data_IF_703472943909
#
_entry.id   IF_703472943909
#
_cell.length_a   1.000
_cell.length_b   1.000
_cell.length_c   1.000
_cell.angle_alpha   90.00
_cell.angle_beta   90.00
_cell.angle_gamma   90.00
#
_symmetry.space_group_name_H-M   'P 1'
#
loop_
_entity.id
_entity.type
_entity.pdbx_description
1 polymer ?
#
# COMPACT_ATOMS: atom_id res chain seq x y z
N UNK A 1 -63.30 -25.67 -10.99
CA UNK A 1 -62.79 -25.00 -10.07
C UNK A 1 -61.79 -25.33 -9.17
N UNK A 2 -60.90 -24.08 -9.31
CA UNK A 2 -59.51 -24.12 -8.59
C UNK A 2 -59.58 -23.23 -7.88
N UNK A 3 -59.22 -23.65 -6.05
CA UNK A 3 -59.34 -23.29 -5.10
C UNK A 3 -57.92 -22.27 -4.57
N UNK A 4 -58.32 -20.77 -4.60
CA UNK A 4 -57.53 -19.88 -4.19
C UNK A 4 -57.29 -20.09 -2.72
N UNK A 5 -55.99 -20.76 -2.42
CA UNK A 5 -55.43 -20.25 -1.14
C UNK A 5 -55.03 -19.11 -0.63
N UNK A 6 -55.64 -18.49 0.26
CA UNK A 6 -55.72 -17.35 0.86
C UNK A 6 -54.09 -17.36 1.87
N UNK A 7 -53.27 -16.08 1.01
CA UNK A 7 -52.11 -15.68 1.74
C UNK A 7 -51.95 -14.87 3.16
N UNK A 8 -53.04 -15.18 3.52
CA UNK A 8 -53.51 -14.01 5.07
C UNK A 8 -52.90 -14.41 6.19
N UNK A 9 -52.72 -16.37 6.18
CA UNK A 9 -52.20 -16.47 7.53
C UNK A 9 -50.40 -16.21 7.88
N UNK A 10 -49.89 -16.21 6.76
CA UNK A 10 -48.15 -15.97 6.92
C UNK A 10 -48.12 -14.60 6.81
N UNK A 11 -48.80 -13.75 6.19
CA UNK A 11 -48.42 -12.23 6.76
C UNK A 11 -48.37 -11.70 7.97
N UNK A 12 -49.74 -12.30 9.02
CA UNK A 12 -49.48 -12.58 10.02
C UNK A 12 -48.65 -12.87 11.05
N UNK A 13 -48.10 -13.77 10.50
CA UNK A 13 -47.30 -14.50 11.04
C UNK A 13 -45.87 -13.67 11.14
N UNK A 14 -45.57 -13.21 9.61
CA UNK A 14 -44.51 -12.21 9.76
C UNK A 14 -44.55 -10.70 10.71
N UNK A 15 -45.58 -10.34 10.39
CA UNK A 15 -46.11 -9.27 11.31
C UNK A 15 -45.85 -9.21 13.00
N UNK A 16 -46.28 -10.55 13.70
CA UNK A 16 -46.28 -10.92 14.92
C UNK A 16 -44.76 -11.38 15.24
N UNK A 17 -43.70 -11.93 14.57
CA UNK A 17 -42.14 -11.96 14.95
C UNK A 17 -41.67 -10.28 15.02
N UNK A 18 -41.92 -9.61 14.07
CA UNK A 18 -41.46 -7.91 14.07
C UNK A 18 -42.02 -7.36 15.31
N UNK A 19 -43.36 -8.00 15.54
CA UNK A 19 -43.55 -6.97 16.87
C UNK A 19 -42.78 -7.72 17.97
N UNK A 20 -42.87 -8.70 18.23
CA UNK A 20 -42.26 -9.71 19.14
C UNK A 20 -40.18 -9.43 18.78
N UNK A 21 -39.74 -9.18 18.46
CA UNK A 21 -38.48 -8.71 18.21
C UNK A 21 -38.43 -7.02 18.30
N UNK A 22 -38.99 -6.13 18.20
CA UNK A 22 -39.26 -4.55 18.90
C UNK A 22 -39.02 -4.80 20.29
N UNK A 23 -40.20 -6.06 21.18
CA UNK A 23 -40.66 -5.68 21.92
C UNK A 23 -39.49 -6.34 22.96
N UNK A 24 -38.85 -6.96 22.83
CA UNK A 24 -37.30 -7.80 22.90
C UNK A 24 -36.04 -6.49 23.08
N UNK A 25 -36.42 -5.98 22.07
CA UNK A 25 -35.36 -5.09 21.96
C UNK A 25 -35.70 -3.85 22.65
N UNK A 26 -36.45 -3.62 23.23
CA UNK A 26 -37.11 -2.03 24.31
C UNK A 26 -36.76 -2.59 25.47
N UNK A 27 -37.35 -3.66 26.09
CA UNK A 27 -37.02 -4.59 27.19
C UNK A 27 -35.38 -4.74 27.41
N UNK A 28 -34.51 -5.48 26.21
CA UNK A 28 -33.14 -5.33 26.66
C UNK A 28 -32.96 -3.91 26.60
N UNK A 29 -33.49 -2.89 26.10
CA UNK A 29 -32.88 -1.42 26.51
C UNK A 29 -32.88 -0.69 27.96
N UNK A 30 -34.06 -1.81 28.99
CA UNK A 30 -34.68 -0.83 30.26
C UNK A 30 -33.80 -1.58 30.86
N UNK A 31 -33.46 -2.92 30.32
CA UNK A 31 -32.28 -3.60 31.51
C UNK A 31 -30.95 -3.55 31.59
N UNK A 32 -30.31 -2.37 30.55
CA UNK A 32 -28.99 -2.05 29.82
C UNK A 32 -28.15 -1.26 31.44
N UNK A 33 -27.49 -1.43 32.13
CA UNK A 33 -26.94 -0.50 33.71
C UNK A 33 -26.67 0.56 32.88
N UNK A 34 -26.50 2.10 33.51
CA UNK A 34 -26.19 3.37 33.52
C UNK A 34 -25.01 3.77 32.48
N UNK A 35 -24.28 2.60 32.63
CA UNK A 35 -22.54 2.82 31.99
C UNK A 35 -22.53 2.77 30.72
N UNK A 36 -23.74 1.66 29.78
CA UNK A 36 -23.65 1.46 28.74
C UNK A 36 -24.41 1.75 27.44
N UNK A 37 -25.25 3.20 28.37
CA UNK A 37 -26.06 4.10 27.40
C UNK A 37 -25.14 4.96 26.46
N UNK A 38 -25.18 4.81 25.49
CA UNK A 38 -24.86 5.82 24.55
C UNK A 38 -25.10 7.16 24.54
N UNK A 39 -23.77 7.85 24.86
CA UNK A 39 -24.54 9.22 25.47
C UNK A 39 -24.81 10.55 24.23
N UNK A 40 -26.35 11.10 24.66
CA UNK A 40 -26.84 11.97 23.12
C UNK A 40 -25.78 12.87 23.33
N UNK A 41 -25.47 13.41 22.14
CA UNK A 41 -24.69 14.49 21.41
C UNK A 41 -25.39 15.50 21.35
N UNK A 42 -25.21 16.10 22.58
CA UNK A 42 -24.80 17.88 22.60
C UNK A 42 -24.28 19.01 21.19
N UNK A 43 -24.81 19.49 21.12
CA UNK A 43 -24.19 20.05 20.16
C UNK A 43 -23.79 21.16 20.47
N UNK A 44 -22.53 21.53 20.73
CA UNK A 44 -21.58 22.74 21.14
C UNK A 44 -21.30 23.19 20.11
N UNK A 45 -21.58 24.54 20.16
CA UNK A 45 -21.77 26.35 19.39
C UNK A 45 -20.21 26.40 20.06
N UNK A 46 -18.60 26.09 19.20
CA UNK A 46 -18.23 26.93 20.21
C UNK A 46 -17.22 28.07 19.12
N UNK A 47 -17.54 29.44 19.47
CA UNK A 47 -16.99 30.18 19.29
C UNK A 47 -15.79 30.92 19.80
N UNK A 48 -14.83 30.60 18.98
CA UNK A 48 -13.56 30.58 19.96
C UNK A 48 -12.22 31.05 18.70
N UNK A 49 -12.16 32.46 19.32
CA UNK A 49 -10.57 32.88 18.72
C UNK A 49 -9.11 32.05 19.22
N UNK A 50 -8.38 31.27 18.21
CA UNK A 50 -7.83 30.61 18.65
C UNK A 50 -6.21 32.11 18.55
N UNK A 51 -5.55 32.06 19.56
CA UNK A 51 -4.36 32.93 19.90
C UNK A 51 -3.12 31.83 20.04
N UNK A 52 -2.02 32.10 18.83
CA UNK A 52 -0.96 31.17 19.26
C UNK A 52 -0.26 32.07 19.78
N UNK A 53 0.47 31.15 20.58
CA UNK A 53 1.82 30.94 21.22
C UNK A 53 2.23 30.05 21.74
N UNK A 54 3.62 29.42 21.41
CA UNK A 54 4.42 28.45 21.53
C UNK A 54 4.85 28.15 22.97
N UNK A 55 4.56 26.99 23.97
CA UNK A 55 5.39 26.46 24.97
C UNK A 55 6.42 25.95 24.68
N UNK A 56 7.39 26.48 24.95
CA UNK A 56 8.43 25.68 24.46
C UNK A 56 8.87 25.01 25.84
N UNK A 57 8.69 23.76 25.93
CA UNK A 57 9.22 22.72 27.01
C UNK A 57 10.90 22.20 26.48
N UNK A 58 11.57 22.35 27.49
CA UNK A 58 12.70 22.31 27.57
C UNK A 58 13.18 20.56 27.60
N UNK A 59 13.63 19.75 27.06
CA UNK A 59 13.96 18.52 27.01
C UNK A 59 15.20 17.94 28.21
N UNK A 60 14.65 16.95 29.17
CA UNK A 60 15.70 16.67 30.04
C UNK A 60 16.79 16.06 29.54
N UNK A 61 18.38 16.16 29.49
CA UNK A 61 19.28 15.36 28.96
C UNK A 61 19.41 14.04 29.84
N UNK A 62 19.51 12.88 29.41
CA UNK A 62 20.06 11.93 30.13
C UNK A 62 21.55 11.39 29.46
N UNK A 63 22.23 11.15 30.38
CA UNK A 63 23.40 11.14 30.33
C UNK A 63 24.12 10.11 29.40
N UNK A 64 25.42 9.76 28.75
CA UNK A 64 25.62 9.09 28.46
C UNK A 64 26.32 7.94 28.51
N UNK A 65 25.82 6.83 27.55
CA UNK A 65 26.16 5.01 28.34
C UNK A 65 27.53 5.15 27.44
N UNK A 66 28.35 4.62 28.50
CA UNK A 66 29.78 4.28 28.11
C UNK A 66 29.60 2.53 27.67
N UNK A 67 29.77 1.69 27.15
CA UNK A 67 29.32 0.15 26.74
C UNK A 67 30.89 0.06 25.48
N UNK A 68 32.21 -0.50 26.18
CA UNK A 68 33.42 -0.55 25.56
C UNK A 68 32.83 -2.05 24.59
N UNK A 69 33.91 -1.26 23.08
CA UNK A 69 33.82 -2.05 21.89
C UNK A 69 34.48 -3.63 22.45
N UNK A 70 34.46 -5.00 21.91
CA UNK A 70 35.36 -5.75 22.13
C UNK A 70 36.80 -6.09 20.92
N UNK A 71 37.15 -6.01 20.63
CA UNK A 71 38.53 -6.23 20.22
C UNK A 71 38.83 -6.87 18.80
N UNK A 72 39.48 -5.95 18.01
CA UNK A 72 40.40 -6.46 16.85
C UNK A 72 40.91 -7.46 17.33
N UNK A 73 40.50 -8.45 16.01
CA UNK A 73 41.66 -10.05 16.16
C UNK A 73 42.58 -9.69 15.07
N UNK A 74 44.04 -9.68 15.35
CA UNK A 74 45.15 -9.31 14.05
C UNK A 74 45.06 -10.40 12.79
N UNK A 75 45.09 -9.95 12.02
CA UNK A 75 46.01 -10.35 10.90
C UNK A 75 47.00 -10.78 10.79
N UNK A 76 47.64 -11.97 10.35
CA UNK A 76 49.29 -12.15 10.51
C UNK A 76 49.89 -11.94 8.90
N UNK A 77 51.30 -11.07 9.15
CA UNK A 77 51.95 -10.70 8.31
C UNK A 77 52.22 -12.25 7.44
N UNK A 78 53.09 -11.97 5.69
CA UNK A 78 53.55 -12.83 4.88
C UNK A 78 54.48 -11.90 4.61
N UNK A 79 55.64 -12.31 4.46
CA UNK A 79 57.02 -11.85 3.65
C UNK A 79 57.17 -11.35 2.65
N UNK A 80 57.91 -9.79 2.52
CA UNK A 80 58.33 -9.73 0.77
C UNK A 80 58.95 -10.30 0.28
N UNK A 81 59.16 -10.55 -1.18
CA UNK A 81 60.09 -11.11 -2.68
C UNK A 81 60.25 -9.82 -2.83
N UNK A 82 61.40 -9.70 -3.07
CA UNK A 82 61.79 -8.43 -3.77
C UNK A 82 61.86 -8.13 -5.33
N UNK A 83 61.52 -7.26 -6.46
CA UNK A 83 61.37 -7.26 -7.79
C UNK A 83 63.08 -7.21 -8.40
N UNK A 84 62.85 -8.45 -9.49
CA UNK A 84 63.95 -8.07 -10.53
C UNK A 84 63.49 -7.72 -11.80
N UNK A 85 63.85 -7.20 -12.80
CA UNK A 85 63.65 -6.29 -13.85
C UNK A 85 63.89 -6.44 -15.22
N UNK A 86 62.99 -6.11 -16.12
CA UNK A 86 62.91 -6.70 -17.49
C UNK A 86 61.67 -7.49 -18.44
N UNK A 87 61.16 -6.97 -19.04
CA UNK A 87 61.19 -6.51 -20.59
C UNK A 87 60.37 -5.90 -20.84
N UNK A 88 60.22 -4.81 -22.06
CA UNK A 88 59.06 -4.46 -22.69
C UNK A 88 58.28 -5.40 -23.29
N UNK A 89 57.01 -5.73 -23.65
CA UNK A 89 55.90 -5.19 -24.89
C UNK A 89 55.17 -4.60 -24.57
N UNK A 90 53.96 -4.07 -25.60
CA UNK A 90 53.58 -2.99 -25.72
C UNK A 90 51.97 -3.74 -25.82
N UNK A 91 51.05 -2.95 -25.37
CA UNK A 91 49.60 -3.37 -25.70
C UNK A 91 48.96 -4.45 -24.86
N UNK A 92 48.85 -3.87 -23.20
CA UNK A 92 47.11 -2.93 -22.66
C UNK A 92 46.32 -2.73 -23.20
N UNK A 93 45.24 -3.06 -23.87
CA UNK A 93 44.27 -2.67 -24.08
C UNK A 93 43.67 -2.53 -22.59
N UNK A 94 43.21 -1.61 -22.06
CA UNK A 94 42.60 -1.36 -20.73
C UNK A 94 41.05 -2.21 -20.68
N UNK A 95 40.66 -3.12 -20.17
CA UNK A 95 39.88 -3.64 -19.78
C UNK A 95 38.53 -2.80 -19.91
N UNK A 96 37.63 -2.40 -20.90
CA UNK A 96 36.44 -1.07 -20.27
C UNK A 96 35.75 -1.93 -19.35
N UNK A 97 35.53 -1.13 -18.75
CA UNK A 97 34.82 -1.63 -17.76
C UNK A 97 33.03 -1.36 -18.29
N UNK A 98 32.24 -2.55 -18.43
CA UNK A 98 31.15 -2.64 -19.27
C UNK A 98 30.14 -1.10 -18.99
N UNK A 99 30.03 -0.39 -19.98
CA UNK A 99 29.20 0.51 -19.91
C UNK A 99 27.68 0.54 -19.06
N UNK A 100 27.50 1.08 -17.80
CA UNK A 100 26.28 1.11 -17.56
C UNK A 100 25.26 0.81 -18.44
N UNK A 101 24.18 -0.03 -18.43
CA UNK A 101 22.87 -0.05 -19.40
C UNK A 101 22.31 1.39 -19.50
N UNK A 102 22.26 1.45 -21.03
CA UNK A 102 21.48 3.42 -20.69
C UNK A 102 20.19 3.49 -20.49
N UNK A 103 19.96 4.51 -19.77
CA UNK A 103 18.95 4.73 -19.02
C UNK A 103 17.60 4.76 -19.96
N UNK A 104 16.48 4.16 -19.13
CA UNK A 104 15.28 3.27 -20.09
C UNK A 104 14.63 5.33 -20.29
N UNK A 105 13.67 5.34 -21.93
CA UNK A 105 12.98 6.86 -21.74
C UNK A 105 12.25 7.05 -21.00
N UNK A 106 11.40 5.79 -19.85
CA UNK A 106 10.58 6.60 -19.05
C UNK A 106 11.86 6.67 -17.37
N UNK A 107 12.65 6.39 -17.43
CA UNK A 107 13.92 6.67 -16.39
C UNK A 107 14.61 8.38 -17.12
N UNK A 108 14.70 8.32 -18.45
CA UNK A 108 15.12 9.57 -18.60
C UNK A 108 14.01 11.08 -18.50
N UNK A 109 12.35 10.48 -18.83
CA UNK A 109 11.31 11.42 -18.31
C UNK A 109 11.65 11.59 -16.94
N UNK A 110 11.82 10.80 -16.12
CA UNK A 110 11.30 10.43 -14.49
C UNK A 110 12.92 11.25 -14.20
N UNK A 111 14.01 11.39 -14.42
CA UNK A 111 14.80 12.11 -14.07
C UNK A 111 15.24 13.82 -14.20
N UNK A 112 14.35 13.94 -15.47
CA UNK A 112 14.14 15.37 -15.88
C UNK A 112 13.31 16.03 -15.24
N UNK A 113 12.06 15.73 -14.85
CA UNK A 113 11.14 16.17 -13.90
C UNK A 113 11.65 15.83 -12.29
N UNK A 114 12.17 15.24 -11.95
CA UNK A 114 12.90 15.38 -10.48
C UNK A 114 14.17 16.06 -10.26
N UNK A 115 14.87 17.15 -11.58
CA UNK A 115 15.60 17.72 -11.66
C UNK A 115 15.28 18.99 -11.54
N UNK A 116 13.58 19.49 -11.89
CA UNK A 116 12.81 20.37 -11.44
C UNK A 116 11.98 20.69 -10.07
N UNK A 117 12.16 19.44 -9.47
CA UNK A 117 11.45 19.29 -8.08
C UNK A 117 12.17 19.79 -6.86
N UNK A 118 11.31 20.17 -6.26
CA UNK A 118 11.88 21.07 -5.17
C UNK A 118 11.84 20.32 -3.95
N UNK A 119 12.67 19.83 -2.90
CA UNK A 119 12.56 19.11 -1.98
C UNK A 119 11.15 18.76 -1.17
N UNK A 120 10.33 19.90 -0.88
CA UNK A 120 9.14 19.93 -0.30
C UNK A 120 8.07 19.14 -1.21
N UNK A 121 8.06 18.91 -2.66
CA UNK A 121 7.94 18.74 -3.88
C UNK A 121 8.15 17.11 -3.78
N UNK A 122 9.15 16.55 -3.61
CA UNK A 122 9.84 15.45 -4.02
C UNK A 122 9.66 14.60 -2.27
N UNK A 123 9.29 15.10 -1.20
CA UNK A 123 9.08 14.59 -0.08
C UNK A 123 7.41 14.66 -0.22
N UNK A 124 6.09 14.66 -0.78
CA UNK A 124 5.28 15.13 -0.67
C UNK A 124 4.70 13.96 -1.87
N UNK A 125 5.30 13.76 -3.15
CA UNK A 125 5.55 12.40 -3.65
C UNK A 125 5.40 11.11 -3.12
N UNK A 126 5.75 10.96 -1.90
CA UNK A 126 5.97 9.60 -1.17
C UNK A 126 4.49 9.27 -0.65
N UNK A 127 3.67 10.30 -0.55
CA UNK A 127 2.85 10.18 0.06
C UNK A 127 1.24 9.46 -0.92
N UNK A 128 0.50 8.84 -0.78
CA UNK A 128 -0.05 8.00 -1.30
C UNK A 128 -1.33 8.11 -0.32
N UNK A 129 -2.93 9.26 -0.28
CA UNK A 129 -4.02 9.63 0.22
C UNK A 129 -5.38 9.43 -0.44
N UNK A 130 -6.39 9.27 0.78
CA UNK A 130 -7.28 9.52 0.26
C UNK A 130 -7.59 11.03 0.06
N UNK A 131 -8.97 11.58 -1.17
CA UNK A 131 -9.07 13.19 -1.23
C UNK A 131 -9.38 13.86 0.06
N UNK A 132 -10.36 12.99 1.17
CA UNK A 132 -10.36 13.81 2.54
C UNK A 132 -9.52 14.22 3.12
N UNK A 133 -8.10 13.49 3.00
CA UNK A 133 -7.06 13.89 3.81
C UNK A 133 -6.51 15.14 3.73
N UNK A 134 -6.88 15.64 2.01
CA UNK A 134 -6.05 16.99 1.78
C UNK A 134 -7.03 18.38 1.66
N UNK A 135 -8.44 17.22 1.43
CA UNK A 135 -9.23 18.70 1.29
C UNK A 135 -10.13 18.89 2.58
N UNK A 136 -10.02 18.17 4.14
CA UNK A 136 -10.78 18.05 5.10
C UNK A 136 -11.82 17.92 5.12
N UNK A 137 -12.61 17.35 3.74
CA UNK A 137 -13.88 17.17 4.07
C UNK A 137 -14.88 15.67 4.76
N UNK A 138 -15.80 15.40 4.44
CA UNK A 138 -16.36 14.17 5.20
C UNK A 138 -16.20 13.17 4.41
N UNK A 139 -16.85 13.55 2.91
CA UNK A 139 -17.00 12.81 1.79
C UNK A 139 -16.53 13.22 1.11
N UNK A 140 -15.43 13.41 -0.23
CA UNK A 140 -15.61 13.88 -1.08
C UNK A 140 -16.05 12.96 -2.36
N UNK A 141 -16.90 13.70 -3.40
CA UNK A 141 -17.66 13.00 -4.04
C UNK A 141 -17.69 14.02 -5.32
N UNK A 142 -16.96 15.10 -5.27
CA UNK A 142 -16.50 16.24 -6.23
C UNK A 142 -15.07 16.65 -6.56
N UNK A 143 -14.99 16.99 -7.21
CA UNK A 143 -13.16 17.41 -7.46
C UNK A 143 -13.64 19.33 -7.62
N UNK A 144 -13.63 19.71 -7.23
CA UNK A 144 -13.61 21.38 -7.60
C UNK A 144 -12.64 22.36 -6.92
N UNK A 145 -13.07 23.71 -6.77
CA UNK A 145 -11.75 24.46 -6.12
C UNK A 145 -10.82 24.34 -4.60
N UNK A 146 -12.07 23.41 -3.69
CA UNK A 146 -11.14 22.68 -3.09
C UNK A 146 -10.00 21.96 -2.86
N UNK A 147 -10.53 20.93 -3.84
CA UNK A 147 -9.15 19.87 -4.40
C UNK A 147 -8.30 21.08 -5.26
N UNK A 148 -8.98 21.67 -5.87
CA UNK A 148 -7.23 22.54 -6.64
C UNK A 148 -6.46 23.23 -5.58
N UNK A 149 -7.42 23.63 -4.79
CA UNK A 149 -6.50 24.56 -3.92
C UNK A 149 -5.56 23.43 -3.02
N UNK A 150 -6.04 22.13 -2.58
CA UNK A 150 -5.43 21.30 -2.15
C UNK A 150 -4.15 21.18 -2.69
N UNK A 151 -4.42 20.24 -4.12
CA UNK A 151 -3.00 20.07 -5.09
C UNK A 151 -2.62 20.86 -5.06
N UNK A 152 -2.56 22.07 -5.00
CA UNK A 152 -1.82 22.86 -5.27
C UNK A 152 -0.82 23.32 -3.67
N UNK A 153 -1.38 23.01 -2.36
CA UNK A 153 -0.80 22.99 -1.41
C UNK A 153 0.36 21.54 -1.19
N UNK A 154 -0.33 20.24 -1.48
CA UNK A 154 -0.22 19.29 -1.04
C UNK A 154 0.02 17.96 -2.55
N UNK A 155 0.99 18.65 -3.49
CA UNK A 155 1.33 17.94 -4.44
C UNK A 155 1.73 16.26 -4.25
N UNK A 156 0.96 15.51 -3.96
CA UNK A 156 0.99 13.87 -3.47
C UNK A 156 1.34 13.24 -4.80
N UNK A 157 1.97 11.83 -4.35
CA UNK A 157 2.73 11.05 -5.25
C UNK A 157 0.80 10.67 -5.63
N UNK A 158 -0.27 9.94 -5.07
CA UNK A 158 -1.16 9.96 -5.43
C UNK A 158 -2.62 10.16 -4.69
N UNK A 159 -3.68 9.63 -4.92
CA UNK A 159 -5.10 9.31 -4.60
C UNK A 159 -5.82 8.29 -4.15
N UNK A 160 -5.94 7.38 -3.57
CA UNK A 160 -6.76 6.05 -3.47
C UNK A 160 -8.22 6.48 -2.89
N UNK A 161 -9.04 6.46 -3.40
CA UNK A 161 -10.80 6.14 -3.60
C UNK A 161 -11.41 4.87 -3.06
N UNK A 162 -12.50 5.30 -2.43
CA UNK A 162 -13.13 4.30 -1.97
C UNK A 162 -14.70 3.88 -2.37
N UNK A 163 -15.18 2.97 -1.84
CA UNK A 163 -16.58 3.11 -2.22
C UNK A 163 -17.68 4.53 -2.21
N UNK A 164 -17.36 5.01 -0.86
CA UNK A 164 -17.93 6.11 -0.33
C UNK A 164 -17.41 7.35 -1.28
N UNK A 165 -16.67 7.67 -2.39
CA UNK A 165 -16.61 8.27 -3.27
C UNK A 165 -17.22 8.25 -4.53
N UNK A 166 -17.42 6.91 -4.49
CA UNK A 166 -17.94 6.02 -6.26
C UNK A 166 -19.44 6.34 -6.54
N UNK A 167 -19.99 7.50 -6.19
CA UNK A 167 -21.78 7.20 -6.35
C UNK A 167 -21.80 6.76 -7.67
N UNK A 168 -21.64 7.08 -9.11
CA UNK A 168 -22.15 6.45 -10.16
C UNK A 168 -21.00 6.45 -11.59
N UNK A 169 -21.32 5.89 -12.36
CA UNK A 169 -20.35 6.19 -13.52
C UNK A 169 -19.52 7.82 -14.31
N UNK A 170 -21.00 8.35 -14.18
CA UNK A 170 -20.84 10.15 -14.75
C UNK A 170 -19.88 10.96 -13.33
N UNK A 171 -20.32 10.64 -12.47
CA UNK A 171 -19.85 11.52 -11.20
C UNK A 171 -18.17 11.06 -11.17
N UNK A 172 -17.82 9.56 -11.51
CA UNK A 172 -16.52 8.88 -10.99
C UNK A 172 -15.70 9.52 -11.91
N UNK A 173 -16.24 9.40 -13.20
CA UNK A 173 -15.28 10.27 -14.44
C UNK A 173 -14.84 11.61 -14.49
N UNK A 174 -15.90 12.32 -13.93
CA UNK A 174 -16.00 13.84 -13.81
C UNK A 174 -14.70 14.06 -12.48
N UNK A 175 -14.99 13.49 -11.26
CA UNK A 175 -14.63 13.40 -10.13
C UNK A 175 -12.45 12.82 -10.47
N UNK A 176 -12.19 11.70 -10.90
CA UNK A 176 -11.13 12.17 -11.74
C UNK A 176 -10.67 12.67 -12.40
N UNK A 177 -11.24 12.70 -13.82
CA UNK A 177 -10.48 13.52 -14.70
C UNK A 177 -10.21 15.43 -14.05
N UNK A 178 -11.24 15.78 -13.33
CA UNK A 178 -10.92 17.21 -12.51
C UNK A 178 -10.28 17.08 -11.45
N UNK A 179 -10.07 15.79 -10.87
CA UNK A 179 -8.94 15.46 -9.91
C UNK A 179 -7.18 15.83 -10.38
N UNK A 180 -7.08 14.76 -11.48
CA UNK A 180 -6.22 15.00 -12.34
C UNK A 180 -5.70 16.00 -12.96
N UNK A 181 -6.61 17.25 -13.67
CA UNK A 181 -6.57 18.29 -14.03
C UNK A 181 -5.81 19.52 -13.17
N UNK A 182 -6.13 19.28 -11.98
CA UNK A 182 -5.51 20.00 -11.06
C UNK A 182 -4.03 19.98 -10.38
N UNK A 183 -4.17 18.64 -10.84
CA UNK A 183 -2.11 18.20 -10.20
C UNK A 183 -1.25 18.69 -10.50
N UNK A 184 -0.40 19.31 -10.61
CA UNK A 184 0.66 19.94 -10.80
C UNK A 184 1.92 18.62 -11.42
N UNK A 185 2.22 17.98 -10.43
CA UNK A 185 2.95 16.30 -11.29
C UNK A 185 1.59 15.68 -11.35
N UNK A 186 1.34 14.89 -11.95
CA UNK A 186 -0.18 13.82 -12.30
C UNK A 186 0.46 12.75 -11.32
N UNK A 187 -1.20 12.29 -11.01
CA UNK A 187 -1.15 12.00 -9.51
C UNK A 187 -1.52 10.29 -10.14
N UNK A 188 -1.02 9.32 -9.37
CA UNK A 188 -1.57 7.80 -9.28
C UNK A 188 -3.09 8.02 -8.64
N UNK A 189 -4.55 7.58 -9.30
CA UNK A 189 -5.66 7.58 -9.16
C UNK A 189 -5.78 5.96 -9.12
N UNK A 190 -5.54 5.75 -7.50
CA UNK A 190 -5.87 4.40 -7.20
C UNK A 190 -7.37 3.94 -6.23
N UNK A 191 -7.93 2.85 -6.61
CA UNK A 191 -8.67 2.23 -6.01
C UNK A 191 -8.19 0.49 -5.85
N UNK A 192 -8.79 -0.17 -4.74
CA UNK A 192 -8.83 -1.36 -4.48
C UNK A 192 -9.92 -2.28 -4.96
N UNK A 193 -9.67 -2.63 -6.29
CA UNK A 193 -10.82 -3.38 -7.11
C UNK A 193 -10.42 -4.90 -7.26
N UNK A 194 -10.09 -5.52 -6.46
CA UNK A 194 -9.32 -6.90 -6.32
C UNK A 194 -10.71 -8.06 -7.19
N UNK A 195 -11.75 -7.81 -7.15
CA UNK A 195 -12.84 -8.89 -7.19
C UNK A 195 -13.26 -9.20 -6.00
N UNK A 196 -15.10 -9.91 -6.19
CA UNK A 196 -15.01 -10.84 -4.60
C UNK A 196 -15.87 -9.48 -3.92
N UNK A 197 -15.21 -9.83 -2.94
CA UNK A 197 -15.69 -8.84 -1.48
C UNK A 197 -14.65 -7.11 -1.02
N UNK A 198 -13.41 -7.10 -2.58
CA UNK A 198 -12.95 -6.31 -1.98
C UNK A 198 -13.48 -5.87 -3.81
N UNK A 199 -13.99 -4.95 -4.29
CA UNK A 199 -15.00 -4.46 -5.41
C UNK A 199 -15.18 -3.22 -4.62
N UNK A 200 -14.54 -2.39 -5.37
CA UNK A 200 -15.10 -0.60 -4.95
C UNK A 200 -15.94 -0.27 -6.29
N UNK A 201 -16.14 -0.50 -7.30
CA UNK A 201 -16.49 -0.39 -8.62
C UNK A 201 -17.60 -1.09 -9.47
N UNK A 202 -16.72 -2.38 -9.27
CA UNK A 202 -17.47 -3.52 -9.79
C UNK A 202 -18.92 -4.25 -9.22
N UNK A 203 -18.68 -3.74 -8.00
CA UNK A 203 -19.92 -4.06 -6.97
C UNK A 203 -20.77 -3.19 -6.69
N UNK A 204 -20.58 -1.53 -7.25
CA UNK A 204 -21.75 -0.60 -7.96
C UNK A 204 -22.30 -1.01 -9.21
N UNK A 205 -23.30 -1.20 -8.95
CA UNK A 205 -24.24 -1.61 -10.15
C UNK A 205 -24.67 0.39 -11.47
N UNK A 206 -24.51 1.10 -10.19
CA UNK A 206 -24.60 2.21 -10.64
C UNK A 206 -23.14 2.90 -12.00
N UNK A 207 -22.14 2.24 -11.72
CA UNK A 207 -20.51 2.55 -13.05
C UNK A 207 -20.89 1.70 -13.71
N UNK A 208 -21.87 0.65 -14.22
CA UNK A 208 -22.01 0.13 -15.39
C UNK A 208 -21.02 -0.90 -15.96
N UNK A 209 -20.44 -1.54 -14.66
CA UNK A 209 -19.29 -2.32 -15.60
C UNK A 209 -19.58 -4.06 -14.95
N UNK A 210 -18.70 -5.17 -15.22
CA UNK A 210 -18.77 -6.29 -14.95
C UNK A 210 -18.40 -6.38 -13.82
N UNK A 211 -18.54 -6.84 -12.96
CA UNK A 211 -18.84 -7.46 -11.77
C UNK A 211 -17.81 -8.55 -11.77
N UNK A 212 -16.33 -8.99 -11.46
CA UNK A 212 -15.55 -9.96 -11.08
C UNK A 212 -15.92 -10.45 -9.67
N UNK A 213 -16.04 -11.90 -9.96
CA UNK A 213 -15.90 -13.14 -8.78
C UNK A 213 -15.05 -12.79 -7.85
N UNK A 214 -14.66 -13.60 -6.56
CA UNK A 214 -13.93 -13.92 -5.89
C UNK A 214 -12.41 -14.61 -6.59
N UNK A 215 -11.25 -14.59 -6.31
CA UNK A 215 -10.29 -14.64 -6.67
C UNK A 215 -10.56 -16.48 -6.26
N UNK A 216 -10.71 -16.71 -4.98
CA UNK A 216 -10.96 -18.61 -4.79
C UNK A 216 -11.38 -19.08 -5.22
N UNK A 217 -12.78 -18.48 -6.29
CA UNK A 217 -13.29 -19.02 -7.31
C UNK A 217 -12.81 -19.73 -8.53
N UNK A 218 -11.72 -18.50 -9.07
CA UNK A 218 -10.21 -18.59 -10.11
C UNK A 218 -9.80 -19.71 -9.85
N UNK A 219 -9.62 -19.58 -8.68
CA UNK A 219 -8.13 -20.44 -7.99
C UNK A 219 -8.46 -21.84 -8.06
N UNK A 220 -9.98 -22.31 -7.79
CA UNK A 220 -11.24 -23.41 -8.26
C UNK A 220 -11.28 -23.87 -9.44
N UNK A 221 -10.55 -23.05 -10.82
CA UNK A 221 -11.19 -23.35 -11.82
C UNK A 221 -9.77 -23.26 -12.34
N UNK A 222 -9.03 -23.08 -11.91
CA UNK A 222 -7.40 -23.43 -12.64
C UNK A 222 -7.18 -22.96 -14.03
N UNK A 223 -7.34 -21.97 -14.10
CA UNK A 223 -7.40 -21.60 -15.72
C UNK A 223 -7.02 -20.42 -16.08
N UNK A 224 -6.02 -20.28 -15.91
CA UNK A 224 -4.87 -19.33 -16.67
C UNK A 224 -5.76 -17.87 -17.47
N UNK A 225 -6.64 -18.94 -18.44
CA UNK A 225 -7.29 -17.79 -19.55
C UNK A 225 -8.38 -17.12 -19.12
N UNK A 226 -9.65 -17.60 -17.92
CA UNK A 226 -10.07 -17.18 -16.69
C UNK A 226 -9.96 -15.72 -16.41
N UNK A 227 -8.42 -16.34 -15.53
CA UNK A 227 -8.23 -15.33 -15.09
C UNK A 227 -7.35 -13.93 -15.61
N UNK A 228 -7.42 -13.84 -16.72
CA UNK A 228 -6.94 -13.02 -17.77
C UNK A 228 -7.96 -12.31 -18.03
N UNK A 229 -8.99 -12.99 -18.38
CA UNK A 229 -10.41 -12.28 -18.72
C UNK A 229 -11.15 -11.37 -17.80
N UNK A 230 -11.02 -11.93 -16.45
CA UNK A 230 -11.06 -11.36 -14.91
C UNK A 230 -10.39 -10.08 -14.94
N UNK A 231 -8.93 -10.34 -15.32
CA UNK A 231 -7.71 -8.86 -14.98
C UNK A 231 -8.19 -8.08 -16.05
N UNK A 232 -8.75 -8.55 -17.21
CA UNK A 232 -9.34 -7.35 -18.80
C UNK A 232 -10.64 -6.56 -17.87
N UNK A 233 -11.47 -7.43 -17.58
CA UNK A 233 -12.24 -7.03 -16.67
C UNK A 233 -12.48 -5.63 -16.12
N UNK A 234 -11.36 -5.83 -15.11
CA UNK A 234 -11.19 -5.42 -13.87
C UNK A 234 -10.63 -3.36 -14.66
N UNK A 235 -9.25 -4.27 -14.94
CA UNK A 235 -8.59 -3.32 -15.87
C UNK A 235 -9.07 -2.15 -16.80
N UNK A 236 -9.95 -2.76 -18.14
CA UNK A 236 -10.61 -1.97 -18.76
C UNK A 236 -12.02 -1.41 -18.35
N UNK A 237 -12.54 -1.47 -17.23
CA UNK A 237 -13.71 -0.91 -16.55
C UNK A 237 -12.63 0.26 -15.23
N UNK A 238 -11.61 0.08 -15.11
CA UNK A 238 -10.64 1.12 -14.16
C UNK A 238 -10.44 2.06 -15.16
N UNK A 239 -9.93 1.62 -16.66
CA UNK A 239 -9.23 2.55 -17.39
C UNK A 239 -10.54 3.39 -17.90
N UNK A 240 -11.65 2.84 -18.37
CA UNK A 240 -12.57 3.80 -18.52
C UNK A 240 -13.18 4.78 -17.61
N UNK A 241 -12.83 4.74 -16.71
CA UNK A 241 -13.43 5.41 -15.53
C UNK A 241 -12.31 6.56 -15.42
N UNK A 242 -11.13 6.36 -15.47
CA UNK A 242 -9.86 6.88 -15.34
C UNK A 242 -8.91 6.93 -14.28
N UNK A 243 -9.19 5.75 -13.61
CA UNK A 243 -8.18 5.19 -12.55
C UNK A 243 -6.89 4.66 -13.40
N UNK A 244 -5.87 4.88 -13.13
CA UNK A 244 -4.83 4.08 -13.47
C UNK A 244 -3.87 3.52 -12.75
N UNK A 245 -4.14 3.05 -10.97
CA UNK A 245 -3.69 1.99 -10.27
C UNK A 245 -4.97 1.25 -9.99
N UNK A 246 -4.63 0.07 -9.99
CA UNK A 246 -5.23 -0.93 -8.77
C UNK A 246 -4.20 -1.54 -7.95
N UNK A 247 -4.78 -1.64 -6.78
CA UNK A 247 -4.45 -2.18 -5.38
C UNK A 247 -4.57 -3.47 -5.60
N UNK A 248 -4.46 -4.32 -6.22
CA UNK A 248 -4.45 -5.75 -6.96
C UNK A 248 -3.51 -6.40 -7.68
N UNK A 249 -3.12 -7.63 -8.06
CA UNK A 249 -3.80 -9.06 -7.37
C UNK A 249 -3.60 -9.01 -6.06
N UNK A 250 -4.49 -9.63 -5.26
CA UNK A 250 -3.75 -10.31 -3.87
C UNK A 250 -3.07 -11.98 -3.96
N UNK A 251 -1.24 -11.79 -3.82
CA UNK A 251 -0.89 -12.93 -4.00
C UNK A 251 -0.59 -13.62 -3.47
N UNK A 252 -1.18 -13.06 -1.79
CA UNK A 252 -1.13 -14.27 -0.85
C UNK A 252 -1.68 -15.56 -0.75
N UNK A 253 -1.00 -16.56 -0.08
CA UNK A 253 -1.27 -18.03 -0.12
C UNK A 253 -2.07 -18.42 1.22
N UNK A 254 -3.36 -18.89 0.81
CA UNK A 254 -4.17 -18.77 1.97
C UNK A 254 -3.50 -20.17 2.80
N UNK A 255 -3.32 -20.49 4.19
CA UNK A 255 -3.09 -21.47 5.01
C UNK A 255 -4.24 -21.33 5.74
N UNK A 256 -4.57 -23.05 5.63
CA UNK A 256 -5.56 -23.36 6.66
C UNK A 256 -7.26 -22.95 6.91
N UNK A 257 -7.62 -23.13 7.16
CA UNK A 257 -9.66 -22.95 7.15
C UNK A 257 -9.94 -21.51 8.01
N UNK A 258 -8.97 -21.12 8.87
CA UNK A 258 -8.88 -19.42 9.30
C UNK A 258 -8.22 -18.27 9.24
N UNK A 259 -7.41 -18.59 7.76
CA UNK A 259 -6.87 -17.75 7.45
C UNK A 259 -7.84 -16.43 7.12
N UNK A 260 -7.47 -15.46 7.42
CA UNK A 260 -8.44 -14.07 7.27
C UNK A 260 -7.95 -13.79 5.93
N UNK A 261 -7.25 -13.65 5.13
CA UNK A 261 -7.37 -13.49 3.44
C UNK A 261 -8.28 -14.00 2.51
N UNK A 262 -8.85 -15.21 2.95
CA UNK A 262 -10.08 -15.99 2.80
C UNK A 262 -10.58 -15.77 1.47
N UNK A 263 -11.32 -15.84 0.65
CA UNK A 263 -12.04 -15.44 -0.61
C UNK A 263 -10.86 -14.92 -1.79
N UNK A 264 -9.91 -14.00 -1.52
CA UNK A 264 -9.48 -13.34 -1.32
C UNK A 264 -7.88 -13.77 -2.45
N UNK A 265 -7.74 -14.56 -1.82
CA UNK A 265 -6.77 -15.40 -2.03
C UNK A 265 -6.95 -16.43 -3.24
N UNK A 266 -6.25 -16.67 -4.26
CA UNK A 266 -6.57 -17.92 -5.64
C UNK A 266 -6.76 -19.14 -4.94
N UNK A 267 -5.84 -19.79 -3.52
CA UNK A 267 -5.68 -20.74 -2.75
C UNK A 267 -4.61 -20.80 -1.54
N UNK A 268 -4.26 -22.49 -1.34
CA UNK A 268 -3.60 -22.82 -0.82
C UNK A 268 -1.93 -23.29 -1.07
N UNK A 269 -1.88 -23.37 -3.04
CA UNK A 269 -1.20 -23.61 -3.32
C UNK A 269 -0.20 -22.84 -3.88
N UNK A 270 0.84 -22.62 -3.44
CA UNK A 270 1.68 -20.98 -4.42
C UNK A 270 2.17 -21.23 -5.55
N UNK A 271 2.04 -22.01 -5.90
CA UNK A 271 2.42 -22.48 -7.66
C UNK A 271 1.08 -21.40 -8.28
N UNK A 272 -0.06 -21.86 -7.96
CA UNK A 272 -1.34 -21.60 -8.35
C UNK A 272 -1.70 -20.19 -8.38
N UNK A 273 -1.04 -19.50 -6.89
CA UNK A 273 -1.62 -18.31 -6.68
C UNK A 273 -0.28 -17.47 -7.31
N UNK A 274 0.91 -18.16 -7.41
CA UNK A 274 2.07 -17.06 -8.82
C UNK A 274 1.25 -16.97 -10.01
N UNK A 275 1.34 -18.25 -10.24
CA UNK A 275 0.35 -18.50 -12.07
C UNK A 275 -0.72 -17.17 -12.45
N UNK A 276 -1.77 -17.39 -11.25
CA UNK A 276 -2.86 -16.60 -11.78
C UNK A 276 -2.87 -15.44 -11.23
N UNK A 277 -1.67 -14.88 -10.03
CA UNK A 277 -1.60 -13.12 -9.73
C UNK A 277 -0.96 -12.87 -10.88
N UNK A 278 -0.19 -13.50 -11.29
CA UNK A 278 1.17 -12.73 -12.53
C UNK A 278 0.62 -12.87 -13.85
N UNK A 279 -0.86 -13.74 -14.16
CA UNK A 279 -1.59 -13.38 -15.16
C UNK A 279 -2.98 -12.11 -14.65
N UNK A 280 -3.19 -11.94 -13.88
CA UNK A 280 -3.63 -11.07 -13.55
C UNK A 280 -2.68 -9.48 -13.50
N UNK A 281 -1.88 -9.27 -13.03
CA UNK A 281 -0.55 -8.60 -13.63
C UNK A 281 -0.52 -8.14 -15.36
N UNK A 282 -0.32 -8.87 -15.77
CA UNK A 282 -0.39 -8.89 -16.88
C UNK A 282 -1.86 -8.02 -17.74
N UNK A 283 -2.26 -9.22 -17.08
CA UNK A 283 -3.73 -8.12 -18.17
C UNK A 283 -3.97 -6.86 -17.66
N UNK A 284 -4.07 -6.52 -16.30
CA UNK A 284 -3.76 -5.11 -15.59
C UNK A 284 -3.14 -4.28 -16.61
N UNK A 285 -1.87 -4.44 -16.49
CA UNK A 285 -0.48 -3.96 -17.33
C UNK A 285 -1.30 -3.67 -19.27
N UNK A 286 -1.54 -4.40 -19.51
CA UNK A 286 -2.47 -4.50 -20.93
C UNK A 286 -3.46 -3.54 -21.53
N UNK A 287 -4.20 -2.98 -20.33
CA UNK A 287 -5.04 -2.22 -19.60
C UNK A 287 -4.59 -0.77 -19.84
N UNK A 288 -3.38 -0.89 -19.00
CA UNK A 288 -2.72 0.65 -19.17
C UNK A 288 -2.85 1.06 -17.64
N UNK A 289 -3.28 -0.03 -16.48
CA UNK A 289 -3.75 -0.39 -15.14
C UNK A 289 -2.16 -0.38 -14.44
N UNK A 290 -1.81 0.32 -13.65
CA UNK A 290 -1.10 0.00 -12.37
C UNK A 290 -0.91 -0.69 -11.96
N UNK A 291 -0.18 -2.14 -11.77
CA UNK A 291 -0.78 -3.03 -10.57
C UNK A 291 0.11 -2.91 -9.43
N UNK A 292 -0.54 -3.68 -7.91
CA UNK A 292 -0.03 -3.50 -7.02
C UNK A 292 0.15 -5.14 -6.35
N UNK A 293 0.81 -6.10 -6.13
CA UNK A 293 1.25 -6.90 -5.79
C UNK A 293 1.16 -6.91 -4.14
N UNK A 294 0.15 -7.83 -3.62
CA UNK A 294 0.53 -7.24 -1.66
C UNK A 294 -0.64 -8.98 -1.50
N UNK A 295 0.17 -9.04 -0.07
CA UNK A 295 0.65 -8.27 1.19
C UNK A 295 1.77 -8.83 1.18
N UNK A 296 2.69 -8.02 0.61
CA UNK A 296 4.54 -8.63 1.24
C UNK A 296 4.45 -8.66 2.48
N UNK A 297 5.38 -9.63 3.28
CA UNK A 297 6.15 -10.81 2.87
C UNK A 297 4.98 -12.40 2.34
N UNK A 298 3.57 -11.86 2.61
CA UNK A 298 2.49 -13.16 2.54
C UNK A 298 1.13 -12.90 4.02
N UNK A 299 0.32 -12.35 3.73
CA UNK A 299 -0.67 -12.35 4.63
C UNK A 299 -1.37 -13.97 4.99
N UNK A 300 -1.20 -14.84 4.00
CA UNK A 300 -2.16 -15.97 3.66
C UNK A 300 -2.04 -16.92 5.37
N UNK A 301 -0.77 -16.68 6.31
CA UNK A 301 -1.05 -17.46 7.38
C UNK A 301 -1.40 -16.73 9.03
N UNK A 302 -2.01 -15.60 8.60
CA UNK A 302 -2.39 -14.41 9.34
C UNK A 302 -3.91 -15.38 9.96
N UNK A 303 -4.23 -15.13 11.27
CA UNK A 303 -5.29 -15.87 11.98
C UNK A 303 -5.92 -14.90 12.81
N UNK A 304 -5.46 -13.57 12.54
CA UNK A 304 -5.75 -12.72 13.09
C UNK A 304 -6.00 -11.59 11.89
N UNK A 305 -6.95 -10.65 11.74
CA UNK A 305 -6.66 -9.14 11.43
C UNK A 305 -5.81 -8.01 11.86
N UNK A 306 -5.32 -7.67 11.04
CA UNK A 306 -4.21 -6.45 11.37
C UNK A 306 -5.13 -4.93 11.29
N UNK A 307 -6.43 -5.13 10.90
CA UNK A 307 -7.60 -3.76 11.23
C UNK A 307 -7.62 -3.66 12.19
N UNK A 308 -7.76 -5.23 13.21
CA UNK A 308 -8.17 -4.86 14.59
C UNK A 308 -6.61 -5.11 15.83
N UNK A 309 -5.40 -5.01 15.43
CA UNK A 309 -4.43 -4.55 15.81
C UNK A 309 -2.86 -5.50 15.44
N UNK A 310 -1.96 -5.86 16.32
CA UNK A 310 -0.91 -6.43 15.46
C UNK A 310 -1.07 -8.05 15.13
N UNK A 311 -1.06 -8.38 14.40
CA UNK A 311 -0.93 -10.02 13.91
C UNK A 311 0.52 -10.54 13.99
N UNK A 312 1.04 -11.40 14.30
CA UNK A 312 2.31 -12.23 14.85
C UNK A 312 2.61 -13.64 13.63
N UNK A 313 3.02 -13.56 12.71
CA UNK A 313 3.50 -14.69 12.15
C UNK A 313 4.85 -15.27 12.15
N UNK A 314 4.49 -16.55 12.98
CA UNK A 314 5.89 -17.63 13.60
C UNK A 314 6.95 -17.96 12.62
N UNK A 315 6.54 -17.94 11.22
CA UNK A 315 7.37 -18.35 10.36
C UNK A 315 9.12 -18.02 10.33
N UNK A 316 9.90 -18.74 10.18
CA UNK A 316 11.16 -18.56 9.90
C UNK A 316 11.16 -18.00 8.20
N UNK A 317 12.44 -17.58 7.66
CA UNK A 317 12.66 -17.36 6.39
C UNK A 317 12.71 -18.53 5.17
N UNK A 318 12.91 -19.44 5.87
CA UNK A 318 12.87 -20.68 5.00
C UNK A 318 11.08 -21.34 4.93
N UNK A 319 10.38 -21.69 5.74
CA UNK A 319 9.14 -21.69 5.35
C UNK A 319 8.20 -20.39 5.04
N UNK A 320 8.83 -19.11 4.82
CA UNK A 320 7.97 -17.99 3.76
C UNK A 320 8.77 -18.30 2.46
N UNK A 321 10.23 -19.02 2.40
CA UNK A 321 10.73 -18.86 1.08
C UNK A 321 10.02 -20.81 0.15
N UNK A 322 9.81 -21.45 0.73
CA UNK A 322 8.87 -22.22 0.59
C UNK A 322 6.98 -22.28 0.38
N UNK A 323 7.10 -21.27 0.38
CA UNK A 323 5.85 -21.03 0.83
C UNK A 323 4.43 -19.74 0.12
N UNK A 324 5.32 -18.36 1.37
CA UNK A 324 4.56 -17.21 1.07
C UNK A 324 5.61 -16.14 0.26
N UNK A 325 6.66 -16.36 -0.10
CA UNK A 325 7.58 -15.71 -1.07
C UNK A 325 7.51 -16.26 -2.47
N UNK A 326 6.89 -17.60 -2.58
CA UNK A 326 7.45 -17.91 -4.15
C UNK A 326 5.94 -16.96 -4.57
N UNK A 327 4.89 -16.86 -4.58
CA UNK A 327 3.88 -15.89 -6.08
C UNK A 327 4.94 -14.82 -5.86
N UNK A 328 5.52 -13.85 -5.01
CA UNK A 328 6.30 -12.64 -5.38
C UNK A 328 7.67 -13.20 -5.87
N UNK A 329 8.75 -13.74 -5.51
CA UNK A 329 9.45 -14.14 -6.32
C UNK A 329 9.58 -14.70 -7.91
N UNK A 330 8.36 -15.24 -7.89
CA UNK A 330 7.57 -15.34 -9.47
C UNK A 330 7.49 -14.23 -10.24
N UNK A 331 6.56 -13.96 -9.94
CA UNK A 331 5.90 -12.35 -10.69
C UNK A 331 7.30 -11.77 -10.95
N UNK A 332 7.91 -11.21 -9.70
CA UNK A 332 9.69 -10.32 -9.44
C UNK A 332 10.03 -10.09 -11.02
N UNK A 333 10.60 -11.69 -10.71
CA UNK A 333 11.45 -12.45 -11.74
C UNK A 333 10.57 -12.76 -13.20
N UNK A 334 9.36 -12.10 -13.19
CA UNK A 334 8.92 -12.04 -14.68
C UNK A 334 9.15 -11.15 -15.26
N UNK A 335 9.30 -11.24 -16.84
CA UNK A 335 9.84 -10.38 -17.50
C UNK A 335 8.37 -9.47 -17.43
N UNK A 336 8.91 -8.08 -17.59
CA UNK A 336 8.24 -6.91 -17.07
C UNK A 336 7.41 -6.76 -15.82
N UNK A 337 8.08 -7.28 -15.12
CA UNK A 337 8.03 -6.94 -13.53
C UNK A 337 7.17 -6.33 -12.97
N UNK A 338 5.76 -6.59 -12.04
CA UNK A 338 5.11 -5.98 -11.10
C UNK A 338 5.39 -4.51 -10.33
N UNK A 339 4.74 -3.11 -11.11
CA UNK A 339 5.21 -2.20 -10.85
C UNK A 339 5.36 -1.71 -9.08
N UNK A 340 4.13 -1.75 -8.70
CA UNK A 340 4.01 -2.04 -6.92
C UNK A 340 3.96 -3.33 -6.39
N UNK A 341 4.54 -3.56 -5.01
CA UNK A 341 4.27 -4.43 -4.40
C UNK A 341 3.91 -3.44 -2.83
N UNK A 342 3.13 -4.03 -2.10
CA UNK A 342 2.69 -3.51 -0.70
C UNK A 342 3.04 -4.17 0.40
N UNK A 343 3.61 -3.43 1.26
CA UNK A 343 4.14 -4.37 2.18
C UNK A 343 3.12 -4.12 3.66
N UNK A 344 2.90 -5.42 4.46
CA UNK A 344 1.67 -6.15 5.19
C UNK A 344 2.52 -5.12 6.29
N UNK A 345 1.66 -4.73 7.55
CA UNK A 345 1.75 -4.32 8.67
C UNK A 345 1.95 -5.70 9.78
N UNK A 346 2.27 -7.23 9.21
CA UNK A 346 2.30 -8.44 9.93
C UNK A 346 3.94 -8.14 11.00
N UNK A 347 3.97 -8.85 12.25
CA UNK A 347 4.93 -9.06 12.49
C UNK A 347 5.42 -10.28 12.02
N UNK A 348 6.84 -10.61 12.16
CA UNK A 348 7.69 -11.78 11.46
C UNK A 348 9.12 -12.13 12.55
N UNK A 349 8.90 -12.74 13.72
CA UNK A 349 9.78 -12.13 14.78
C UNK A 349 10.66 -13.28 14.34
N UNK A 350 10.76 -14.20 13.98
CA UNK A 350 12.05 -15.29 13.85
C UNK A 350 12.23 -15.31 12.43
N UNK A 351 12.34 -13.85 11.88
CA UNK A 351 12.76 -13.19 10.79
C UNK A 351 13.50 -11.98 11.08
N UNK A 352 12.79 -11.13 11.50
CA UNK A 352 13.19 -9.79 12.37
C UNK A 352 14.13 -9.75 13.58
N UNK A 353 13.34 -10.90 14.12
CA UNK A 353 14.06 -10.59 15.48
C UNK A 353 13.60 -10.11 16.52
N UNK A 354 12.53 -9.54 16.14
CA UNK A 354 11.61 -8.51 17.02
C UNK A 354 9.96 -8.27 16.80
N UNK A 355 9.16 -7.86 17.20
CA UNK A 355 7.63 -7.55 16.73
C UNK A 355 7.40 -6.28 16.35
N UNK A 356 8.45 -5.82 15.46
CA UNK A 356 8.43 -4.45 14.17
C UNK A 356 7.23 -5.09 12.79
N UNK A 357 6.13 -4.21 12.79
CA UNK A 357 5.74 -4.57 11.64
C UNK A 357 6.70 -4.71 9.98
N UNK A 358 6.05 -5.37 9.23
CA UNK A 358 6.92 -5.63 8.08
C UNK A 358 7.59 -4.23 7.30
N UNK A 359 6.62 -3.62 7.11
CA UNK A 359 6.71 -2.01 6.66
C UNK A 359 7.75 -1.59 6.59
N UNK A 360 8.10 -1.72 8.32
CA UNK A 360 8.65 -0.80 9.01
C UNK A 360 10.20 -1.80 9.43
N UNK A 361 10.06 -2.78 8.95
CA UNK A 361 11.24 -2.95 8.99
C UNK A 361 12.62 -4.27 8.10
N UNK A 362 13.70 -3.16 7.89
CA UNK A 362 14.86 -3.27 7.05
C UNK A 362 15.15 -4.61 6.22
N UNK A 363 15.07 -5.68 7.11
CA UNK A 363 15.14 -7.01 7.14
C UNK A 363 13.86 -7.77 6.28
N UNK A 364 13.03 -6.82 6.17
CA UNK A 364 11.38 -7.56 5.28
C UNK A 364 11.94 -6.53 4.29
N UNK A 365 12.29 -5.42 4.31
CA UNK A 365 11.92 -4.27 3.09
C UNK A 365 13.17 -4.33 1.95
N UNK A 366 14.22 -3.88 2.66
CA UNK A 366 15.07 -4.30 1.97
C UNK A 366 15.98 -5.58 1.83
N UNK A 367 16.18 -6.20 2.97
CA UNK A 367 17.20 -7.01 2.41
C UNK A 367 16.24 -8.53 2.05
N UNK A 368 15.33 -8.53 2.21
CA UNK A 368 14.60 -9.69 1.67
C UNK A 368 13.81 -9.06 -0.17
N UNK A 369 13.05 -8.06 0.39
CA UNK A 369 12.35 -7.55 -1.13
C UNK A 369 13.02 -6.66 -2.18
N UNK A 370 13.98 -5.85 -1.85
CA UNK A 370 14.87 -5.18 -2.72
C UNK A 370 16.55 -6.31 -3.01
N UNK A 371 17.01 -6.76 -2.26
CA UNK A 371 18.49 -7.17 -2.22
C UNK A 371 18.21 -8.96 -2.94
N UNK A 372 17.25 -9.26 -1.59
CA UNK A 372 17.15 -11.41 -2.32
C UNK A 372 16.89 -11.12 -3.60
N UNK A 373 15.26 -10.49 -3.77
CA UNK A 373 14.21 -10.80 -4.41
C UNK A 373 14.69 -9.90 -5.68
N UNK A 374 15.50 -9.04 -5.40
CA UNK A 374 15.98 -8.30 -6.74
C UNK A 374 15.02 -6.87 -6.96
N UNK A 375 13.81 -6.57 -5.90
CA UNK A 375 12.73 -5.65 -6.37
C UNK A 375 13.26 -4.30 -6.92
N UNK A 376 13.13 -3.61 -8.24
CA UNK A 376 13.76 -2.65 -8.23
C UNK A 376 12.79 -1.16 -8.42
N UNK A 377 10.94 -1.40 -8.28
CA UNK A 377 10.01 -0.49 -8.94
C UNK A 377 9.37 -0.42 -7.34
N UNK A 378 8.25 0.52 -7.17
CA UNK A 378 7.93 1.27 -6.34
C UNK A 378 7.06 0.19 -4.68
N UNK A 379 7.85 0.23 -3.84
CA UNK A 379 7.78 -0.37 -2.44
C UNK A 379 6.52 0.58 -1.41
N UNK A 380 5.06 0.10 -1.38
CA UNK A 380 4.21 0.57 -0.92
C UNK A 380 3.96 0.18 0.80
N UNK A 381 3.56 0.80 1.55
CA UNK A 381 2.91 0.44 3.02
C UNK A 381 1.60 -0.52 2.56
N UNK A 382 1.46 -0.63 3.55
CA UNK A 382 -0.27 -0.81 3.60
C UNK A 382 -0.84 -0.04 4.43
N UNK A 383 -2.03 0.44 4.68
CA UNK A 383 -2.66 1.92 4.98
C UNK A 383 -1.99 1.57 6.89
N UNK A 384 -1.85 3.19 6.85
CA UNK A 384 -0.99 3.69 7.93
C UNK A 384 -2.09 3.90 8.85
N UNK A 385 -3.48 4.29 8.41
CA UNK A 385 -4.44 4.59 9.49
C UNK A 385 -5.04 3.23 10.07
N UNK A 386 -4.49 1.77 9.58
CA UNK A 386 -4.52 0.53 10.48
C UNK A 386 -4.60 0.33 11.60
N UNK A 387 -5.03 0.22 13.00
CA UNK A 387 -4.48 -0.12 14.20
C UNK A 387 -3.68 -1.06 14.50
N UNK A 388 -3.03 -1.83 13.79
CA UNK A 388 -2.17 -2.74 13.72
C UNK A 388 -0.37 -1.31 14.00
N UNK A 389 -0.71 -0.21 13.09
CA UNK A 389 0.08 1.02 12.90
C UNK A 389 0.07 1.72 14.13
N UNK A 390 -1.27 2.49 14.15
CA UNK A 390 -1.88 3.40 15.06
C UNK A 390 -1.50 3.51 16.49
N UNK A 391 -1.94 2.62 16.95
CA UNK A 391 -1.39 2.15 18.52
C UNK A 391 -0.41 2.05 18.70
N UNK A 392 0.43 2.12 18.05
CA UNK A 392 2.07 2.05 18.44
C UNK A 392 2.92 2.85 18.32
N UNK A 393 2.82 3.62 17.01
CA UNK A 393 3.22 4.54 16.10
C UNK A 393 2.76 5.69 16.20
N UNK A 394 3.17 7.32 16.30
CA UNK A 394 2.91 7.84 15.56
C UNK A 394 3.08 7.83 14.19
N UNK A 395 2.01 9.00 13.44
CA UNK A 395 1.71 8.91 11.88
C UNK A 395 3.43 9.50 11.13
N UNK A 396 4.18 10.50 11.80
CA UNK A 396 5.75 11.05 11.58
C UNK A 396 6.78 9.41 12.10
N UNK A 397 6.89 8.66 13.22
CA UNK A 397 7.59 7.61 13.76
C UNK A 397 7.32 6.68 12.78
N UNK A 398 6.16 6.52 12.06
CA UNK A 398 5.72 5.25 11.30
C UNK A 398 6.27 5.53 9.74
N UNK A 399 5.91 6.75 9.13
CA UNK A 399 6.15 7.09 7.82
C UNK A 399 8.17 7.12 8.17
N UNK A 400 8.66 7.99 9.29
CA UNK A 400 10.00 7.74 8.84
C UNK A 400 10.75 6.49 8.74
N UNK A 401 10.23 5.53 9.89
CA UNK A 401 10.73 3.87 9.93
C UNK A 401 10.46 3.22 8.32
N UNK A 402 9.12 3.44 8.05
CA UNK A 402 8.68 2.82 6.53
C UNK A 402 9.67 3.54 5.62
N UNK A 403 10.18 4.51 5.54
CA UNK A 403 10.97 5.15 4.55
C UNK A 403 12.45 4.39 4.59
N UNK A 404 12.86 4.60 5.78
CA UNK A 404 14.22 4.02 6.43
C UNK A 404 14.59 2.73 6.49
N UNK A 405 13.55 1.83 6.26
CA UNK A 405 12.98 0.23 5.77
C UNK A 405 13.65 0.28 4.71
N UNK A 406 13.34 1.30 3.44
CA UNK A 406 13.35 1.06 2.28
C UNK A 406 11.74 1.24 1.50
N UNK A 407 10.59 1.48 2.35
CA UNK A 407 9.09 1.74 1.52
C UNK A 407 9.70 2.97 0.75
N UNK A 408 9.19 3.01 -0.66
CA UNK A 408 8.89 4.54 -1.37
C UNK A 408 8.06 5.19 -0.88
N UNK A 409 6.52 4.57 -0.59
CA UNK A 409 5.79 5.39 -1.00
C UNK A 409 4.12 4.92 0.48
N UNK A 410 4.27 5.44 1.40
CA UNK A 410 3.20 5.65 2.35
C UNK A 410 1.80 5.87 2.09
N UNK A 411 1.10 4.95 2.47
CA UNK A 411 0.01 4.72 2.12
C UNK A 411 -1.05 5.27 3.24
N UNK A 412 -2.09 5.82 3.20
CA UNK A 412 -2.95 6.56 4.13
C UNK A 412 -2.39 6.90 5.30
N UNK A 413 -1.65 7.96 5.60
CA UNK A 413 -1.00 8.31 7.30
C UNK A 413 -2.16 9.02 7.83
N UNK A 414 -2.00 8.14 9.23
CA UNK A 414 -3.10 8.73 10.01
C UNK A 414 -3.58 9.91 10.28
N UNK A 415 -1.91 10.80 10.55
CA UNK A 415 -1.93 12.43 10.30
C UNK A 415 -0.93 12.74 8.79
N UNK A 416 -1.84 13.27 7.89
CA UNK A 416 -0.93 13.57 6.53
C UNK A 416 0.34 14.98 7.24
N UNK A 417 0.01 15.51 8.00
CA UNK A 417 0.66 16.48 8.23
C UNK A 417 1.87 16.39 8.97
N UNK A 418 1.57 15.54 10.11
CA UNK A 418 2.32 15.20 11.02
C UNK A 418 3.66 14.39 10.56
N UNK A 419 2.94 13.55 9.82
CA UNK A 419 3.92 12.84 8.91
C UNK A 419 4.80 13.37 7.82
N UNK A 420 4.64 14.16 7.53
CA UNK A 420 4.99 15.08 6.25
C UNK A 420 6.42 15.37 6.77
N UNK A 421 5.99 16.45 7.73
CA UNK A 421 6.68 17.29 9.08
C UNK A 421 8.10 16.46 9.30
N UNK A 422 7.54 15.50 10.18
CA UNK A 422 8.39 14.38 10.48
C UNK A 422 9.46 13.97 9.14
N UNK A 423 9.29 13.68 8.36
CA UNK A 423 10.04 13.09 6.89
C UNK A 423 11.35 14.28 6.42
N UNK A 424 10.23 15.73 6.79
CA UNK A 424 11.20 16.85 6.31
C UNK A 424 12.32 16.76 7.74
N UNK A 425 11.80 16.72 8.69
CA UNK A 425 13.10 16.96 10.14
C UNK A 425 13.90 16.00 9.83
N UNK A 426 13.65 14.77 9.72
CA UNK A 426 14.54 13.26 9.32
C UNK A 426 15.34 13.48 8.44
N UNK A 427 14.99 14.58 7.41
CA UNK A 427 15.41 15.08 6.19
C UNK A 427 16.90 15.69 6.46
N UNK A 428 16.81 16.21 7.06
CA UNK A 428 17.17 17.95 7.36
C UNK A 428 18.22 17.50 8.76
N UNK A 429 18.01 16.57 9.54
CA UNK A 429 18.82 16.29 10.51
C UNK A 429 19.76 15.01 10.49
N UNK A 430 19.67 14.50 8.97
CA UNK A 430 20.26 13.34 8.30
C UNK A 430 20.09 12.10 8.75
N UNK A 431 18.71 11.88 9.26
CA UNK A 431 18.09 10.42 9.93
C UNK A 431 17.73 9.96 8.42
N UNK A 432 17.21 10.48 7.76
CA UNK A 432 16.87 10.23 6.22
C UNK A 432 17.73 10.78 5.00
N UNK A 433 18.51 10.87 4.19
CA UNK A 433 19.33 10.78 3.30
C UNK A 433 18.55 11.87 2.00
N UNK A 434 19.18 13.00 2.27
CA UNK A 434 18.08 13.24 0.54
C UNK A 434 18.20 12.03 -0.71
N UNK A 435 19.23 11.56 -0.86
CA UNK A 435 19.17 10.78 -1.90
C UNK A 435 18.52 9.48 -1.53
N UNK A 436 18.15 9.01 -0.66
CA UNK A 436 17.00 8.44 -0.29
C UNK A 436 15.72 8.88 -0.90
N UNK A 437 15.44 9.84 -0.76
CA UNK A 437 14.53 10.46 -0.91
C UNK A 437 14.00 10.84 -2.56
N UNK A 438 15.08 10.40 -2.85
CA UNK A 438 15.49 11.45 -4.54
C UNK A 438 15.17 10.07 -5.38
N UNK A 439 15.82 8.64 -4.41
CA UNK A 439 15.65 7.20 -5.43
C UNK A 439 14.26 6.70 -5.25
N UNK A 440 13.45 7.00 -4.38
CA UNK A 440 12.55 6.83 -4.11
C UNK A 440 11.21 7.72 -5.07
N UNK A 441 11.85 8.82 -5.16
CA UNK A 441 11.35 9.92 -6.17
C UNK A 441 11.14 9.45 -7.72
N UNK A 442 12.48 9.00 -7.90
CA UNK A 442 12.78 8.91 -9.07
C UNK A 442 11.99 7.45 -9.51
N UNK A 443 12.24 5.99 -8.57
CA UNK A 443 11.10 5.06 -9.28
C UNK A 443 9.53 5.42 -8.89
N UNK A 444 9.37 6.26 -8.06
CA UNK A 444 7.47 6.75 -8.49
C UNK A 444 7.65 7.20 -10.08
N UNK A 445 8.13 8.31 -10.47
CA UNK A 445 8.30 8.79 -11.45
C UNK A 445 8.66 8.16 -12.75
N UNK A 446 9.50 7.36 -12.50
CA UNK A 446 9.85 6.23 -13.59
C UNK A 446 8.63 5.23 -13.92
N UNK A 447 7.93 4.52 -12.76
CA UNK A 447 6.73 3.98 -12.92
C UNK A 447 5.55 5.03 -13.78
N UNK A 448 5.50 5.92 -12.91
CA UNK A 448 4.43 7.26 -13.67
C UNK A 448 4.79 7.50 -15.42
N UNK A 449 6.08 7.71 -16.04
CA UNK A 449 6.27 7.61 -16.98
C UNK A 449 5.98 6.70 -17.96
N UNK A 450 5.90 5.28 -17.61
CA UNK A 450 6.01 3.76 -18.35
C UNK A 450 4.53 3.78 -18.39
N UNK A 451 4.24 4.31 -17.61
CA UNK A 451 2.62 4.13 -17.75
C UNK A 451 1.36 5.17 -18.75
N UNK A 452 2.65 6.24 -19.27
CA UNK A 452 2.25 7.49 -19.50
C UNK A 452 1.14 8.77 -19.04
N UNK A 453 1.46 8.11 -17.48
CA UNK A 453 0.82 9.47 -16.58
C UNK A 453 1.38 10.87 -16.54
N UNK A 454 2.89 10.48 -16.68
CA UNK A 454 3.79 11.91 -17.04
C UNK A 454 4.46 11.65 -18.71
N UNK A 455 5.15 12.45 -19.54
CA UNK A 455 5.17 12.43 -20.83
C UNK A 455 6.69 13.34 -20.59
#
# INVERSE_FOLDING_TARGET
>A
MEHSRSKLPAMLAVLFCIALLAGVGVLLWKTLPEKQKPEQAETIQTDGVFSNEPTTVEPEREAPYEGELPGQAAHPETPDEQPQPGTDDQNETDPQTPDAPEASAAQQTAQALLDTMTDEEKIWQLFFVTPEAITNVNTATVAGETTKKALEQYPVGGIVYFAKNLEDREQTVALLENTQSYAKIPLFLGVDEEGGTVSRVGSNPDMGVPSVGDMRSLGKQQDPAAAYAAGQDIGGSLHALGFNLDFAPVADVAQGADSVIGSRSFGSDPELCASLAGVIVKSLRAEGIVSCLKHFPGYGSATVDDHNGTSIVEKTLSELEGCDLVPFQSIIASEGSVPFVMVSHLSYPNVTGSDTPADLSASIVTDILRDKLDYQNVIITDSHSMASITDHYSAGDAAVKALAAGCDMILMPSDLQAAFYAVKAAVADGTLSQARIDESVLCILTVKAEYGIIS
#
